data_IF_189583443832
#
_entry.id   IF_189583443832
#
_cell.length_a   1.000
_cell.length_b   1.000
_cell.length_c   1.000
_cell.angle_alpha   90.00
_cell.angle_beta   90.00
_cell.angle_gamma   90.00
#
_symmetry.space_group_name_H-M   'P 1'
#
loop_
_entity.id
_entity.type
_entity.pdbx_description
1 polymer ?
#
# COMPACT_ATOMS: atom_id res chain seq x y z
N UNK A 1 -11.21 -5.03 8.59
CA UNK A 1 -10.93 -3.86 9.61
C UNK A 1 -10.13 -2.76 8.68
N UNK A 2 -10.07 -1.69 9.40
CA UNK A 2 -9.63 -0.55 8.37
C UNK A 2 -7.94 -0.25 9.46
N UNK A 3 -7.22 -0.11 8.69
CA UNK A 3 -5.56 0.17 9.27
C UNK A 3 -5.03 1.27 8.57
N UNK A 4 -4.85 2.06 9.74
CA UNK A 4 -4.47 3.51 9.60
C UNK A 4 -3.05 3.72 9.81
N UNK A 5 -1.99 4.19 9.01
CA UNK A 5 -0.17 4.54 9.04
C UNK A 5 -0.27 5.76 9.27
N UNK A 6 0.89 5.80 10.52
CA UNK A 6 1.10 7.34 10.81
C UNK A 6 0.67 8.32 10.07
N UNK A 7 1.03 8.06 9.07
CA UNK A 7 0.92 9.63 8.15
C UNK A 7 -0.39 9.80 7.77
N UNK A 8 -1.39 8.78 7.75
CA UNK A 8 -2.84 8.58 6.94
C UNK A 8 -2.98 7.80 6.12
N UNK A 9 -2.29 7.24 5.37
CA UNK A 9 -1.84 6.35 4.47
C UNK A 9 -3.20 5.03 5.14
N UNK A 10 -4.37 4.53 4.17
CA UNK A 10 -5.32 3.61 5.00
C UNK A 10 -5.41 2.31 4.07
N UNK A 11 -5.79 1.10 4.59
CA UNK A 11 -5.53 -0.53 4.02
C UNK A 11 -6.59 -0.69 4.78
N UNK A 12 -7.75 -1.55 4.00
CA UNK A 12 -8.46 -2.30 4.77
C UNK A 12 -8.46 -3.62 4.30
N UNK A 13 -8.25 -4.34 5.82
CA UNK A 13 -8.26 -6.36 5.36
C UNK A 13 -9.22 -6.96 6.08
N UNK A 14 -9.89 -8.28 5.51
CA UNK A 14 -10.69 -8.71 6.26
C UNK A 14 -10.52 -8.97 6.82
N UNK A 15 -8.79 -10.45 7.45
CA UNK A 15 -9.08 -10.88 8.85
C UNK A 15 -7.81 -9.77 10.01
N UNK A 16 -8.60 -9.34 10.71
CA UNK A 16 -7.61 -8.67 11.75
C UNK A 16 -8.04 -9.88 12.11
N UNK A 17 -7.76 -10.71 13.24
CA UNK A 17 -8.03 -10.84 14.50
C UNK A 17 -8.35 -10.22 15.72
N UNK A 18 -9.37 -10.43 16.40
CA UNK A 18 -9.79 -9.60 17.79
C UNK A 18 -9.00 -8.87 18.10
N UNK A 19 -8.77 -7.75 17.30
CA UNK A 19 -8.05 -6.62 17.86
C UNK A 19 -8.90 -5.67 18.94
N UNK A 20 -7.86 -5.53 19.94
CA UNK A 20 -8.67 -4.43 20.85
C UNK A 20 -8.79 -3.23 20.35
N UNK A 21 -9.73 -2.37 20.10
CA UNK A 21 -9.62 -0.68 20.07
C UNK A 21 -8.38 -0.35 20.85
N UNK A 22 -7.55 0.12 19.58
CA UNK A 22 -6.73 1.32 20.44
C UNK A 22 -5.14 0.24 20.21
N UNK A 23 -5.56 -0.76 19.66
CA UNK A 23 -3.84 -1.66 19.92
C UNK A 23 -2.89 -1.23 18.42
N UNK A 24 -1.70 -1.67 18.86
CA UNK A 24 -1.17 -1.27 17.93
C UNK A 24 -1.20 -2.15 16.83
N UNK A 25 -1.09 -2.03 15.36
CA UNK A 25 -1.49 -3.36 13.90
C UNK A 25 -0.09 -2.68 13.86
N UNK A 26 0.57 -3.75 13.37
CA UNK A 26 1.92 -3.66 11.97
C UNK A 26 0.67 -4.67 10.60
N UNK A 27 0.71 -4.04 9.93
CA UNK A 27 0.69 -4.72 8.54
C UNK A 27 1.97 -5.09 7.98
N UNK A 28 1.50 -5.94 6.98
CA UNK A 28 2.75 -6.16 5.59
C UNK A 28 2.42 -7.07 4.18
N UNK A 29 2.68 -6.33 3.17
CA UNK A 29 2.10 -6.82 1.94
C UNK A 29 3.85 -7.37 1.44
N UNK A 30 3.87 -8.41 0.32
CA UNK A 30 4.69 -9.34 -0.16
C UNK A 30 4.20 -8.18 -1.62
N UNK A 31 5.38 -7.57 -2.46
CA UNK A 31 5.45 -6.88 -3.18
C UNK A 31 4.56 -7.50 -4.48
N UNK A 32 4.92 -8.54 -4.16
CA UNK A 32 4.42 -9.46 -5.62
C UNK A 32 2.76 -9.10 -5.83
N UNK A 33 2.33 -8.84 -4.55
CA UNK A 33 0.68 -8.85 -4.27
C UNK A 33 0.14 -7.24 -4.46
N UNK A 34 1.04 -6.20 -5.33
CA UNK A 34 1.39 -5.36 -5.60
C UNK A 34 1.12 -5.40 -6.75
N UNK A 35 -0.21 -4.48 -7.37
CA UNK A 35 0.23 -4.66 -8.73
C UNK A 35 0.33 -2.46 -9.15
N UNK A 36 0.72 -1.93 -9.91
CA UNK A 36 0.87 -0.51 -10.72
C UNK A 36 0.48 -0.56 -11.84
N UNK A 37 -0.58 0.60 -11.73
CA UNK A 37 -1.29 1.08 -12.72
C UNK A 37 -1.30 2.50 -13.26
N UNK A 38 -1.34 3.26 -14.46
CA UNK A 38 -1.39 4.58 -14.51
C UNK A 38 -2.50 5.36 -14.41
N UNK A 39 -3.63 3.94 -14.20
CA UNK A 39 -5.27 4.70 -14.09
C UNK A 39 -5.66 3.97 -12.75
N UNK A 40 -6.60 4.60 -12.06
CA UNK A 40 -7.03 4.34 -10.76
C UNK A 40 -7.97 2.93 -11.33
N UNK A 41 -7.82 1.94 -10.57
CA UNK A 41 -9.02 0.45 -11.01
C UNK A 41 -10.41 0.88 -10.08
N UNK A 42 -11.14 0.29 -11.04
CA UNK A 42 -13.01 1.04 -10.35
C UNK A 42 -13.23 0.16 -9.47
N UNK A 43 -12.51 -1.11 -9.21
CA UNK A 43 -13.19 -1.73 -7.86
C UNK A 43 -12.30 -2.17 -6.92
N UNK A 44 -11.16 -1.23 -6.84
CA UNK A 44 -10.16 -1.86 -5.63
C UNK A 44 -10.76 -0.88 -4.72
N UNK A 45 -10.56 -2.19 -3.48
CA UNK A 45 -11.01 -1.89 -2.34
C UNK A 45 -9.54 -1.43 -1.66
N UNK A 46 -8.23 -1.49 -1.73
CA UNK A 46 -7.39 -0.74 -1.36
C UNK A 46 -6.78 -0.39 -2.86
N UNK A 47 -6.75 1.43 -2.92
CA UNK A 47 -5.78 1.80 -3.61
C UNK A 47 -5.36 2.98 -3.54
N UNK A 48 -3.96 3.53 -3.66
CA UNK A 48 -3.14 4.55 -2.82
C UNK A 48 -2.31 5.02 -4.34
N UNK A 49 -2.93 6.19 -4.65
CA UNK A 49 -2.29 7.11 -5.88
C UNK A 49 -1.05 7.73 -5.03
N UNK A 50 0.04 7.95 -5.73
CA UNK A 50 1.47 8.95 -6.12
C UNK A 50 2.07 8.99 -7.29
N UNK A 51 3.65 9.56 -7.29
CA UNK A 51 4.02 9.68 -7.80
C UNK A 51 5.75 8.76 -8.12
N UNK A 52 5.82 8.19 -9.15
CA UNK A 52 7.01 7.51 -9.77
C UNK A 52 8.20 8.11 -9.49
N UNK A 53 8.88 8.35 -8.42
CA UNK A 53 9.98 9.37 -8.25
C UNK A 53 11.32 8.38 -8.50
N UNK A 54 11.42 6.90 -8.55
CA UNK A 54 12.55 6.24 -8.87
C UNK A 54 12.03 4.88 -9.43
N UNK A 55 12.81 4.32 -10.60
CA UNK A 55 12.16 2.84 -11.35
C UNK A 55 14.00 2.62 -11.66
N UNK A 56 14.04 1.29 -11.21
CA UNK A 56 15.50 0.57 -11.22
C UNK A 56 14.73 -0.65 -12.44
N UNK A 57 15.69 -1.15 -13.22
CA UNK A 57 15.45 -2.33 -13.93
C UNK A 57 16.99 -3.33 -13.62
N UNK A 58 16.05 -4.55 -12.98
CA UNK A 58 17.31 -5.59 -12.64
C UNK A 58 17.16 -7.30 -13.33
N UNK A 59 16.86 -7.10 -14.56
CA UNK A 59 16.91 -8.06 -15.25
C UNK A 59 15.84 -8.43 -15.47
N UNK A 60 15.41 -9.44 -14.27
CA UNK A 60 13.90 -10.60 -13.98
C UNK A 60 12.62 -9.32 -13.53
N UNK A 61 13.91 -8.32 -12.70
CA UNK A 61 12.22 -7.00 -11.94
C UNK A 61 12.42 -5.82 -12.23
N UNK A 62 11.59 -5.25 -12.34
CA UNK A 62 11.28 -4.25 -12.26
C UNK A 62 10.96 -3.24 -10.99
N UNK A 63 11.76 -2.45 -10.05
CA UNK A 63 11.11 -1.78 -8.82
C UNK A 63 10.39 -0.68 -8.93
N UNK A 64 9.82 -0.27 -8.66
CA UNK A 64 9.04 1.14 -8.47
C UNK A 64 9.36 1.55 -7.70
N UNK A 65 9.50 2.83 -7.30
CA UNK A 65 9.72 3.53 -6.15
C UNK A 65 8.81 4.64 -5.85
N UNK A 66 7.24 4.77 -5.67
CA UNK A 66 6.32 5.40 -5.48
C UNK A 66 6.21 6.31 -4.06
N UNK A 67 6.27 7.77 -4.11
CA UNK A 67 5.61 8.90 -3.37
C UNK A 67 4.85 8.89 -3.44
N UNK A 68 4.07 8.82 -2.05
CA UNK A 68 3.00 8.90 -1.67
C UNK A 68 2.75 11.01 -1.40
N UNK A 69 1.28 10.91 -1.39
CA UNK A 69 0.84 12.59 -1.00
C UNK A 69 1.45 12.85 0.50
N UNK A 70 0.87 11.59 1.43
CA UNK A 70 1.33 12.11 3.06
C UNK A 70 3.17 12.16 3.25
N UNK A 71 4.08 11.96 2.31
CA UNK A 71 5.36 12.01 1.88
C UNK A 71 6.19 10.21 2.24
N UNK A 72 5.41 9.52 2.33
CA UNK A 72 5.98 8.53 2.28
C UNK A 72 6.14 7.70 0.76
#
# INVERSE_FOLDING_TARGET
TRITGATGAQIVVENAADTAMGADIVFAIRPEKIRVSSKKPADAVNALEGEVYDVAYLGDMTVFHIKLDDGQ
#
